data_IF_465741701022
#
_entry.id   IF_465741701022
#
_cell.length_a   1.000
_cell.length_b   1.000
_cell.length_c   1.000
_cell.angle_alpha   90.00
_cell.angle_beta   90.00
_cell.angle_gamma   90.00
#
_symmetry.space_group_name_H-M   'P 1'
#
loop_
_entity.id
_entity.type
_entity.pdbx_description
1 polymer ?
#
# COMPACT_ATOMS: atom_id res chain seq x y z
N UNK A 1 28.02 -53.44 -36.19
CA UNK A 1 27.88 -54.49 -37.27
C UNK A 1 26.51 -54.62 -36.93
N UNK A 2 25.37 -54.85 -38.14
CA UNK A 2 24.10 -54.22 -38.02
C UNK A 2 23.20 -55.26 -38.06
N UNK A 3 21.71 -55.03 -37.84
CA UNK A 3 20.31 -56.08 -38.44
C UNK A 3 19.58 -55.77 -37.41
N UNK A 4 17.86 -55.92 -37.67
CA UNK A 4 17.52 -55.24 -38.55
C UNK A 4 15.80 -55.03 -38.19
N UNK A 5 15.32 -53.74 -38.14
CA UNK A 5 13.51 -53.29 -38.48
C UNK A 5 12.66 -54.37 -38.82
N UNK A 6 11.74 -54.16 -38.76
CA UNK A 6 10.15 -53.64 -39.37
C UNK A 6 9.14 -53.35 -38.07
N UNK A 7 8.62 -52.16 -38.42
CA UNK A 7 8.32 -51.32 -39.02
C UNK A 7 6.74 -51.70 -39.71
N UNK A 8 5.68 -50.94 -39.01
CA UNK A 8 3.58 -50.59 -39.75
C UNK A 8 2.91 -51.00 -38.76
N UNK A 9 2.07 -50.38 -38.93
CA UNK A 9 1.89 -48.73 -39.62
C UNK A 9 0.36 -48.02 -38.67
N UNK A 10 0.99 -46.48 -39.08
CA UNK A 10 -0.04 -45.72 -38.60
C UNK A 10 -1.07 -45.02 -39.61
N UNK A 11 -2.30 -44.44 -39.55
CA UNK A 11 -3.42 -43.81 -40.18
C UNK A 11 -3.17 -42.40 -39.62
N UNK A 12 -3.35 -41.63 -40.64
CA UNK A 12 -3.39 -40.19 -40.81
C UNK A 12 -4.84 -39.64 -40.31
N UNK A 13 -4.61 -38.82 -39.43
CA UNK A 13 -5.80 -37.36 -39.71
C UNK A 13 -5.70 -36.11 -39.64
N UNK A 14 -5.80 -35.75 -40.89
CA UNK A 14 -5.95 -34.36 -41.19
C UNK A 14 -5.88 -33.29 -40.14
N UNK A 15 -5.04 -32.28 -40.84
CA UNK A 15 -5.23 -31.20 -39.79
C UNK A 15 -6.29 -30.02 -40.65
N UNK A 16 -7.15 -29.14 -39.99
CA UNK A 16 -7.71 -28.14 -40.53
C UNK A 16 -7.19 -27.10 -39.48
N UNK A 17 -6.64 -26.23 -40.25
CA UNK A 17 -6.59 -24.63 -40.01
C UNK A 17 -7.73 -23.98 -40.46
N UNK A 18 -8.20 -23.02 -39.12
CA UNK A 18 -9.51 -21.85 -39.97
C UNK A 18 -9.03 -20.77 -39.00
N UNK A 19 -8.80 -19.83 -39.04
CA UNK A 19 -8.42 -18.94 -38.28
C UNK A 19 -9.46 -17.98 -38.75
N UNK A 20 -10.53 -17.59 -37.59
CA UNK A 20 -11.35 -16.53 -37.50
C UNK A 20 -10.95 -15.15 -36.20
N UNK A 21 -11.25 -14.15 -36.59
CA UNK A 21 -10.85 -12.72 -35.83
C UNK A 21 -11.63 -12.49 -34.86
N UNK A 22 -11.61 -11.64 -33.80
CA UNK A 22 -12.50 -10.95 -32.95
C UNK A 22 -13.75 -11.19 -32.10
N UNK A 23 -13.74 -10.83 -31.25
CA UNK A 23 -14.96 -11.39 -29.92
C UNK A 23 -14.50 -11.25 -28.48
N UNK A 24 -14.79 -10.14 -28.12
CA UNK A 24 -14.35 -9.90 -26.43
C UNK A 24 -15.65 -10.13 -25.94
N UNK A 25 -15.56 -10.63 -24.74
CA UNK A 25 -16.03 -10.89 -22.95
C UNK A 25 -17.51 -11.55 -22.35
N UNK A 26 -17.26 -11.51 -21.67
CA UNK A 26 -18.65 -11.76 -20.75
C UNK A 26 -18.47 -13.39 -20.00
N UNK A 27 -18.08 -12.84 -18.83
CA UNK A 27 -18.25 -13.84 -17.54
C UNK A 27 -19.55 -13.97 -17.23
N UNK A 28 -20.47 -15.55 -17.61
CA UNK A 28 -21.57 -16.04 -17.32
C UNK A 28 -21.72 -15.74 -15.41
N UNK A 29 -22.91 -15.04 -15.35
CA UNK A 29 -23.14 -15.08 -13.80
C UNK A 29 -24.46 -15.96 -13.88
N UNK A 30 -24.94 -17.17 -12.94
CA UNK A 30 -26.05 -17.77 -13.24
C UNK A 30 -26.71 -16.95 -12.25
N UNK A 31 -28.48 -16.59 -12.54
CA UNK A 31 -29.35 -16.33 -11.59
C UNK A 31 -30.80 -17.02 -12.58
N UNK A 32 -31.27 -17.48 -11.59
CA UNK A 32 -32.93 -18.18 -12.04
C UNK A 32 -33.43 -17.30 -12.82
N UNK A 33 -34.58 -18.58 -13.82
CA UNK A 33 -35.53 -17.83 -14.11
C UNK A 33 -36.76 -17.78 -14.05
N UNK A 34 -37.21 -16.20 -13.63
CA UNK A 34 -38.94 -15.63 -13.91
C UNK A 34 -38.58 -15.25 -15.37
N UNK A 35 -40.41 -16.11 -15.40
CA UNK A 35 -40.84 -15.41 -16.83
C UNK A 35 -42.33 -14.60 -17.31
N UNK A 36 -41.78 -13.53 -17.94
CA UNK A 36 -42.92 -12.54 -18.02
C UNK A 36 -42.89 -12.28 -19.67
N UNK A 37 -43.70 -11.85 -20.49
CA UNK A 37 -43.49 -11.39 -21.58
C UNK A 37 -43.66 -9.29 -22.05
N UNK A 38 -42.72 -9.25 -22.80
CA UNK A 38 -42.70 -7.80 -22.80
C UNK A 38 -41.65 -7.35 -23.64
N UNK A 39 -41.96 -7.07 -24.60
CA UNK A 39 -40.90 -6.36 -25.85
C UNK A 39 -41.01 -5.05 -25.92
N UNK A 40 -39.40 -4.84 -25.45
CA UNK A 40 -39.26 -3.29 -24.99
C UNK A 40 -37.95 -2.99 -26.50
N UNK A 41 -37.75 -2.38 -26.61
CA UNK A 41 -36.97 -1.75 -28.05
C UNK A 41 -36.01 -0.90 -27.28
N UNK A 42 -35.35 -1.43 -26.88
CA UNK A 42 -33.73 -0.65 -26.36
C UNK A 42 -32.59 -0.18 -27.45
N UNK A 43 -33.47 1.23 -27.71
CA UNK A 43 -32.29 2.06 -28.43
C UNK A 43 -31.06 1.77 -28.00
N UNK A 44 -29.62 1.29 -28.32
CA UNK A 44 -28.62 1.35 -27.77
C UNK A 44 -28.05 2.69 -27.99
N UNK A 45 -28.09 3.42 -26.53
CA UNK A 45 -27.64 4.77 -26.56
C UNK A 45 -25.86 4.54 -27.03
N UNK A 46 -25.37 5.47 -27.61
CA UNK A 46 -23.58 5.15 -27.52
C UNK A 46 -23.08 5.23 -26.89
N UNK A 47 -22.39 4.53 -26.71
CA UNK A 47 -21.24 4.12 -25.18
C UNK A 47 -20.96 5.65 -24.96
N UNK A 48 -20.93 6.27 -23.86
CA UNK A 48 -20.26 7.42 -23.51
C UNK A 48 -18.75 7.98 -24.01
N UNK A 49 -18.35 8.23 -24.48
CA UNK A 49 -16.57 8.63 -24.81
C UNK A 49 -16.16 8.71 -23.50
N UNK A 50 -15.09 8.26 -23.72
CA UNK A 50 -14.63 7.86 -22.44
C UNK A 50 -14.14 9.71 -22.02
N UNK A 51 -14.42 9.79 -20.95
CA UNK A 51 -14.03 11.55 -20.66
C UNK A 51 -12.71 11.99 -21.06
N UNK A 52 -12.91 13.60 -21.67
CA UNK A 52 -11.52 13.19 -22.16
C UNK A 52 -10.16 13.55 -21.49
N UNK A 53 -9.38 12.25 -21.34
CA UNK A 53 -8.35 12.64 -19.84
C UNK A 53 -7.07 13.46 -20.60
N UNK A 54 -6.91 14.34 -19.61
CA UNK A 54 -5.78 15.45 -19.95
C UNK A 54 -4.97 14.69 -19.40
N UNK A 55 -3.45 14.53 -19.52
CA UNK A 55 -2.24 13.87 -18.66
C UNK A 55 -1.37 15.17 -18.70
N UNK A 56 -0.69 15.65 -17.68
CA UNK A 56 -0.16 16.84 -17.62
C UNK A 56 1.27 16.14 -16.72
N UNK A 57 2.34 17.02 -16.72
CA UNK A 57 3.19 17.00 -15.97
C UNK A 57 3.88 17.75 -15.07
N UNK A 58 3.97 17.69 -13.73
CA UNK A 58 4.11 18.91 -12.60
C UNK A 58 5.66 18.37 -12.31
N UNK A 59 6.53 19.69 -11.34
CA UNK A 59 7.40 19.46 -11.01
C UNK A 59 7.19 19.81 -9.39
N UNK A 60 8.59 19.19 -8.74
CA UNK A 60 8.86 19.42 -7.14
C UNK A 60 7.24 18.53 -6.51
N UNK A 61 7.56 17.15 -6.00
CA UNK A 61 8.25 16.54 -7.13
C UNK A 61 7.85 16.14 -8.35
N UNK A 62 9.03 15.68 -9.50
CA UNK A 62 8.29 15.14 -10.64
C UNK A 62 7.40 13.93 -10.70
N UNK A 63 6.11 14.40 -11.30
CA UNK A 63 5.33 13.64 -11.47
C UNK A 63 4.58 14.04 -13.03
N UNK A 64 3.66 12.74 -12.88
CA UNK A 64 2.31 12.88 -13.40
C UNK A 64 1.11 12.76 -12.94
N UNK A 65 -0.19 14.06 -13.41
CA UNK A 65 -1.08 13.97 -13.33
C UNK A 65 -2.33 14.20 -14.09
N UNK A 66 -3.54 13.24 -13.95
CA UNK A 66 -4.37 13.18 -14.79
C UNK A 66 -5.15 13.77 -14.74
N UNK A 67 -6.05 14.52 -15.36
CA UNK A 67 -7.34 15.16 -15.08
C UNK A 67 -8.47 14.79 -16.01
N UNK A 68 -9.77 14.97 -15.50
CA UNK A 68 -10.71 15.09 -16.46
C UNK A 68 -10.81 16.24 -17.14
N UNK A 69 -12.44 16.39 -18.12
CA UNK A 69 -12.38 17.32 -18.85
C UNK A 69 -12.82 18.61 -18.10
N UNK A 70 -13.62 18.58 -16.40
CA UNK A 70 -13.45 19.25 -15.79
C UNK A 70 -12.67 19.92 -14.90
N UNK A 71 -11.00 19.44 -15.33
CA UNK A 71 -10.09 19.57 -14.22
C UNK A 71 -9.82 18.84 -13.42
N UNK A 72 -11.11 17.97 -13.18
CA UNK A 72 -11.11 17.63 -11.67
C UNK A 72 -9.30 16.35 -11.95
N UNK A 73 -8.61 16.39 -10.87
CA UNK A 73 -7.09 15.56 -10.06
C UNK A 73 -8.09 14.21 -10.05
N UNK A 74 -8.00 13.11 -10.84
CA UNK A 74 -8.21 11.73 -11.18
C UNK A 74 -7.16 10.92 -10.53
N UNK A 75 -5.77 11.29 -10.52
CA UNK A 75 -4.32 10.33 -10.59
C UNK A 75 -3.57 10.98 -10.63
N UNK A 76 -2.39 11.39 -9.29
CA UNK A 76 -0.93 11.64 -9.20
C UNK A 76 -0.20 10.25 -8.94
N UNK A 77 0.90 10.32 -10.33
CA UNK A 77 1.64 8.89 -10.11
C UNK A 77 3.03 9.66 -10.11
N UNK A 78 4.14 9.49 -8.86
CA UNK A 78 5.32 10.21 -8.64
C UNK A 78 6.10 9.84 -9.60
N UNK A 79 7.45 10.19 -10.02
CA UNK A 79 8.68 9.63 -10.59
C UNK A 79 9.22 9.15 -9.78
N UNK A 80 9.39 7.94 -9.98
CA UNK A 80 10.51 6.61 -9.09
C UNK A 80 9.61 6.01 -7.72
N UNK A 81 8.56 6.54 -7.57
CA UNK A 81 7.20 5.94 -6.63
C UNK A 81 6.32 4.86 -7.60
N UNK A 82 5.94 3.65 -7.05
CA UNK A 82 5.20 2.66 -7.20
C UNK A 82 3.82 3.37 -6.90
N UNK A 83 3.43 4.00 -5.62
CA UNK A 83 2.22 4.37 -4.94
C UNK A 83 1.38 5.22 -5.93
N UNK A 84 0.51 5.21 -6.28
CA UNK A 84 -0.72 6.26 -7.19
C UNK A 84 -1.23 6.47 -6.15
N UNK A 85 -1.89 8.11 -6.02
CA UNK A 85 -3.18 8.94 -5.42
C UNK A 85 -4.23 8.71 -6.52
N UNK A 86 -5.48 8.42 -6.45
CA UNK A 86 -6.21 8.35 -7.17
C UNK A 86 -7.36 8.80 -6.15
N UNK A 87 -8.11 9.57 -6.85
CA UNK A 87 -9.54 10.07 -6.10
C UNK A 87 -10.63 9.41 -6.61
N UNK A 88 -11.14 8.71 -5.52
CA UNK A 88 -12.56 7.59 -5.40
C UNK A 88 -13.07 8.22 -4.68
N UNK A 89 -14.59 7.72 -3.58
CA UNK A 89 -15.49 7.83 -3.15
C UNK A 89 -14.93 8.45 -1.09
N UNK A 90 -15.56 9.85 -1.29
CA UNK A 90 -15.45 10.02 0.35
C UNK A 90 -15.40 9.03 1.39
N UNK A 91 -14.43 8.80 2.60
CA UNK A 91 -14.74 7.87 3.50
C UNK A 91 -13.65 8.84 4.68
N UNK A 92 -14.16 7.80 6.22
CA UNK A 92 -13.58 8.78 7.34
C UNK A 92 -12.95 7.51 7.89
N UNK A 93 -11.61 7.70 8.30
CA UNK A 93 -10.93 7.09 9.26
C UNK A 93 -10.92 7.68 10.63
N UNK A 94 -10.60 6.89 11.62
CA UNK A 94 -11.27 6.96 12.88
C UNK A 94 -10.67 6.04 14.14
N UNK A 95 -9.56 6.63 15.26
CA UNK A 95 -9.49 5.82 16.60
C UNK A 95 -9.99 6.31 17.67
N UNK A 96 -11.05 6.03 18.01
CA UNK A 96 -11.78 6.42 18.97
C UNK A 96 -11.44 6.05 20.56
N UNK A 97 -10.85 5.18 20.49
CA UNK A 97 -9.99 4.64 21.64
C UNK A 97 -8.90 5.66 22.05
N UNK A 98 -8.18 6.50 21.40
CA UNK A 98 -7.09 6.86 21.51
C UNK A 98 -7.23 8.88 20.87
N UNK A 99 -8.32 9.27 20.15
CA UNK A 99 -8.62 10.59 19.74
C UNK A 99 -9.83 10.24 19.30
N UNK A 100 -10.15 11.99 19.19
CA UNK A 100 -11.55 12.06 18.52
C UNK A 100 -11.20 12.79 17.32
N UNK A 101 -10.20 13.17 17.30
CA UNK A 101 -9.88 13.44 15.86
C UNK A 101 -10.22 12.11 14.28
N UNK A 102 -10.42 12.61 13.30
CA UNK A 102 -11.19 11.58 12.05
C UNK A 102 -10.05 12.50 10.70
N UNK A 103 -9.85 11.66 10.09
CA UNK A 103 -9.73 11.83 8.57
C UNK A 103 -10.58 11.50 7.52
N UNK A 104 -10.99 12.57 7.39
CA UNK A 104 -12.14 12.09 6.23
C UNK A 104 -11.07 12.60 4.76
N UNK A 105 -11.04 11.64 4.00
CA UNK A 105 -10.62 12.21 2.53
C UNK A 105 -11.33 11.18 1.35
N UNK A 106 -10.89 11.82 0.32
CA UNK A 106 -10.91 11.49 -1.20
C UNK A 106 -10.17 10.48 -2.13
N UNK A 107 -8.65 10.85 -1.29
CA UNK A 107 -7.45 9.64 -1.70
C UNK A 107 -7.66 8.61 -1.48
N UNK A 108 -7.01 7.40 -2.80
CA UNK A 108 -6.82 6.46 -2.40
C UNK A 108 -5.99 5.66 -3.23
N UNK A 109 -4.97 5.17 -2.41
CA UNK A 109 -3.66 4.96 -2.43
C UNK A 109 -3.79 2.95 -2.93
N UNK A 110 -3.20 3.54 -4.46
CA UNK A 110 -3.08 2.15 -5.23
C UNK A 110 -1.43 1.95 -5.47
N UNK A 111 -1.01 0.79 -5.80
CA UNK A 111 0.44 0.43 -6.56
C UNK A 111 0.26 0.17 -7.82
N UNK A 112 1.13 0.96 -8.76
CA UNK A 112 1.07 0.80 -9.85
C UNK A 112 2.14 -0.77 -10.11
N UNK A 113 2.16 -1.11 -11.73
CA UNK A 113 2.67 -2.78 -11.19
C UNK A 113 4.45 -2.60 -11.53
N UNK A 114 4.74 -1.43 -11.97
CA UNK A 114 6.28 -0.77 -12.00
C UNK A 114 6.43 0.68 -11.33
N UNK A 115 7.65 1.17 -10.70
CA UNK A 115 7.79 2.66 -10.14
C UNK A 115 7.65 3.39 -11.40
N UNK A 116 6.99 4.52 -11.21
CA UNK A 116 6.83 5.98 -12.24
C UNK A 116 7.61 6.04 -12.83
N UNK A 117 7.76 6.49 -14.33
CA UNK A 117 8.74 7.31 -14.77
C UNK A 117 7.86 8.17 -15.65
N UNK A 118 8.22 9.29 -16.42
CA UNK A 118 7.86 10.36 -17.49
C UNK A 118 7.24 9.58 -18.55
N UNK A 119 7.74 8.62 -18.77
CA UNK A 119 7.77 7.13 -20.03
C UNK A 119 6.63 6.57 -19.67
N UNK A 120 6.12 6.16 -18.60
CA UNK A 120 5.42 4.97 -18.53
C UNK A 120 3.63 5.40 -18.58
N UNK A 121 3.75 6.70 -19.01
CA UNK A 121 2.01 7.19 -19.76
C UNK A 121 2.07 6.36 -21.10
N UNK A 122 2.97 5.96 -22.14
CA UNK A 122 3.33 4.85 -23.22
C UNK A 122 3.35 3.79 -22.49
N UNK A 123 2.99 3.08 -21.22
CA UNK A 123 3.21 1.93 -20.78
C UNK A 123 2.01 1.17 -21.65
N UNK A 124 2.09 -0.10 -21.74
CA UNK A 124 0.55 -0.83 -22.56
C UNK A 124 -0.20 -1.17 -21.37
N UNK A 125 0.85 -1.22 -20.09
CA UNK A 125 -0.46 -0.97 -19.01
C UNK A 125 -1.67 0.03 -18.40
N UNK A 126 -0.81 1.60 -18.82
CA UNK A 126 -1.01 2.51 -18.06
C UNK A 126 -2.36 2.67 -18.09
N UNK A 127 -3.41 2.57 -19.13
CA UNK A 127 -5.11 3.72 -20.03
C UNK A 127 -5.32 2.19 -18.80
N UNK A 128 -5.45 0.70 -19.51
CA UNK A 128 -6.26 -0.39 -18.64
C UNK A 128 -6.00 -0.80 -17.27
N UNK A 129 -4.76 0.08 -16.43
CA UNK A 129 -4.75 -0.06 -15.22
C UNK A 129 -5.21 1.19 -14.66
N UNK A 130 -5.60 2.16 -15.26
CA UNK A 130 -5.68 3.68 -14.52
C UNK A 130 -7.63 3.13 -14.18
N UNK A 131 -7.92 2.92 -15.39
CA UNK A 131 -9.59 2.84 -16.07
C UNK A 131 -9.92 2.04 -14.61
N UNK A 132 -9.12 0.68 -14.20
CA UNK A 132 -9.68 -0.46 -13.78
C UNK A 132 -9.53 -0.06 -12.14
N UNK A 133 -8.74 0.88 -11.79
CA UNK A 133 -8.41 1.37 -10.55
C UNK A 133 -9.05 2.23 -9.88
N UNK A 134 -9.56 3.21 -10.77
CA UNK A 134 -10.47 4.42 -10.14
C UNK A 134 -12.00 3.51 -10.26
N UNK A 135 -12.45 2.39 -11.23
CA UNK A 135 -13.43 1.66 -10.41
C UNK A 135 -13.44 0.90 -9.43
N UNK A 136 -11.43 0.37 -8.81
CA UNK A 136 -11.67 -0.30 -7.99
C UNK A 136 -11.85 -0.05 -6.14
N UNK A 137 -13.24 -0.56 -5.80
CA UNK A 137 -13.72 -0.17 -4.58
C UNK A 137 -13.01 -1.46 -3.55
N UNK A 138 -12.16 -2.40 -3.89
CA UNK A 138 -11.10 -2.93 -2.76
C UNK A 138 -11.15 -2.07 -2.07
N UNK A 139 -10.27 -2.44 -0.50
CA UNK A 139 -9.56 -1.69 -0.21
C UNK A 139 -8.14 -0.99 -0.10
N UNK A 140 -7.25 -0.18 0.27
CA UNK A 140 -6.61 0.76 -0.69
C UNK A 140 -5.15 0.22 0.55
N UNK A 141 -4.20 0.97 0.78
CA UNK A 141 -2.86 0.93 1.29
C UNK A 141 -3.64 1.34 2.58
N UNK A 142 -4.45 2.89 2.55
CA UNK A 142 -5.37 3.34 3.66
C UNK A 142 -6.16 2.96 4.65
N UNK A 143 -6.88 2.14 3.60
CA UNK A 143 -8.24 1.21 4.85
C UNK A 143 -7.07 -0.13 5.18
N UNK A 144 -6.26 -0.99 4.54
CA UNK A 144 -5.05 -1.70 5.06
C UNK A 144 -4.50 -1.37 5.91
N UNK A 145 -4.05 -0.53 6.22
CA UNK A 145 -3.70 0.03 7.40
C UNK A 145 -4.73 0.31 8.40
N UNK A 146 -5.65 0.87 8.48
CA UNK A 146 -6.75 0.51 9.74
C UNK A 146 -7.33 -0.93 9.95
N UNK A 147 -6.82 -1.61 9.54
CA UNK A 147 -7.33 -3.46 9.65
C UNK A 147 -6.74 -3.66 10.83
N UNK A 148 -5.25 -2.89 11.52
CA UNK A 148 -4.88 -3.36 12.53
C UNK A 148 -4.68 -2.57 13.47
N UNK A 149 -5.47 -1.60 13.25
CA UNK A 149 -6.11 -0.86 15.06
C UNK A 149 -6.54 -1.74 16.52
N UNK A 150 -7.10 -1.50 17.26
CA UNK A 150 -7.38 -1.72 18.84
C UNK A 150 -8.63 -2.15 18.00
N UNK A 151 -9.50 -3.22 18.54
CA UNK A 151 -10.53 -3.75 17.92
C UNK A 151 -10.33 -4.00 16.80
N UNK A 152 -9.66 -4.06 15.90
CA UNK A 152 -9.88 -4.37 14.02
C UNK A 152 -10.32 -6.06 14.48
N UNK A 153 -11.14 -6.20 12.99
CA UNK A 153 -11.93 -7.73 13.38
C UNK A 153 -11.11 -8.69 12.70
N UNK A 154 -10.66 -9.75 13.58
CA UNK A 154 -9.87 -10.65 12.66
C UNK A 154 -10.41 -11.52 11.62
N UNK A 155 -9.58 -11.18 10.36
CA UNK A 155 -9.63 -12.08 9.41
C UNK A 155 -8.86 -13.03 8.41
N UNK A 156 -9.53 -14.16 8.61
CA UNK A 156 -8.10 -15.25 8.54
C UNK A 156 -8.67 -15.69 6.63
N UNK A 157 -7.16 -16.07 6.25
CA UNK A 157 -7.20 -16.71 4.93
C UNK A 157 -7.93 -18.32 5.18
N UNK A 158 -7.51 -19.07 3.47
CA UNK A 158 -7.96 -20.33 3.75
C UNK A 158 -7.25 -21.39 4.08
N UNK A 159 -6.07 -20.80 4.67
CA UNK A 159 -5.45 -21.61 5.72
C UNK A 159 -5.20 -21.44 7.33
N UNK A 160 -6.29 -20.24 7.60
CA UNK A 160 -6.20 -19.91 8.74
C UNK A 160 -5.27 -19.01 9.54
N UNK A 161 -4.62 -18.50 8.81
CA UNK A 161 -3.40 -17.55 9.12
C UNK A 161 -4.34 -16.23 9.04
N UNK A 162 -4.03 -15.51 9.91
CA UNK A 162 -4.93 -14.40 10.76
C UNK A 162 -3.99 -13.11 10.28
N UNK A 163 -4.42 -12.69 8.93
CA UNK A 163 -3.49 -12.04 7.61
C UNK A 163 -4.26 -10.48 7.90
N UNK A 164 -5.59 -9.94 9.06
CA UNK A 164 -6.13 -8.80 9.59
C UNK A 164 -6.49 -9.07 10.80
N UNK A 165 -6.71 -7.56 11.50
CA UNK A 165 -7.30 -8.21 12.96
C UNK A 165 -5.80 -6.71 13.99
N UNK A 166 -6.69 -6.70 15.07
CA UNK A 166 -5.96 -6.33 15.83
C UNK A 166 -4.15 -6.17 16.53
N UNK A 167 -3.39 -5.64 16.41
CA UNK A 167 -2.25 -5.56 16.29
C UNK A 167 -1.52 -5.08 18.09
N UNK A 168 -1.14 -5.90 18.64
CA UNK A 168 -0.05 -5.17 19.56
C UNK A 168 1.32 -4.72 19.43
N UNK A 169 2.25 -4.09 20.34
CA UNK A 169 2.89 -3.75 19.23
C UNK A 169 4.78 -4.39 19.89
N UNK A 170 4.60 -5.30 20.59
CA UNK A 170 6.09 -5.96 21.28
C UNK A 170 5.69 -6.61 22.39
N UNK A 171 6.33 -7.60 22.88
CA UNK A 171 6.19 -8.66 24.40
C UNK A 171 6.99 -7.16 25.30
N UNK A 172 6.31 -6.97 26.57
CA UNK A 172 6.60 -6.25 27.60
C UNK A 172 8.30 -6.24 28.35
N UNK A 173 8.89 -5.83 28.09
CA UNK A 173 10.53 -5.76 28.82
C UNK A 173 10.28 -5.47 30.03
N UNK A 174 9.54 -5.73 31.25
CA UNK A 174 8.94 -6.15 32.30
C UNK A 174 8.27 -4.65 32.78
N UNK A 175 7.33 -5.02 34.27
CA UNK A 175 6.85 -3.92 34.68
C UNK A 175 6.93 -2.56 34.71
N UNK A 176 6.44 -2.01 33.77
CA UNK A 176 6.72 -0.33 33.80
C UNK A 176 7.78 0.32 32.95
N UNK A 177 8.86 -0.81 31.68
CA UNK A 177 9.83 -0.47 31.01
C UNK A 177 9.81 -0.78 29.46
N UNK A 178 8.63 -0.34 29.09
CA UNK A 178 8.26 -0.56 27.91
C UNK A 178 7.84 -1.80 27.06
N UNK A 179 8.04 -1.69 25.65
CA UNK A 179 7.83 -2.75 25.09
C UNK A 179 8.95 -3.40 24.02
N UNK A 180 8.93 -4.38 23.72
CA UNK A 180 10.38 -4.52 22.71
C UNK A 180 9.93 -4.63 21.46
N UNK A 181 10.66 -3.34 20.68
CA UNK A 181 10.96 -3.15 19.51
C UNK A 181 11.76 -4.32 18.29
N UNK A 182 11.15 -5.52 17.81
CA UNK A 182 11.57 -6.01 17.21
C UNK A 182 10.54 -7.33 16.51
N UNK A 183 9.33 -6.84 16.93
CA UNK A 183 7.91 -7.17 15.75
C UNK A 183 7.77 -7.20 14.48
N UNK A 184 7.95 -8.05 13.46
CA UNK A 184 8.03 -7.53 12.19
C UNK A 184 6.33 -8.15 11.32
N UNK A 185 5.98 -8.24 10.39
CA UNK A 185 5.11 -8.72 9.73
C UNK A 185 4.94 -10.51 9.81
N UNK A 186 5.99 -11.08 9.95
CA UNK A 186 6.09 -12.66 9.69
C UNK A 186 5.59 -12.72 11.28
N UNK A 187 6.26 -12.08 12.28
CA UNK A 187 5.81 -12.44 14.07
C UNK A 187 4.45 -12.00 13.95
N UNK A 188 3.77 -10.80 13.55
CA UNK A 188 2.00 -10.52 13.53
C UNK A 188 1.23 -12.12 12.71
N UNK A 189 1.37 -12.34 11.55
CA UNK A 189 0.79 -13.44 11.27
C UNK A 189 1.18 -14.70 11.72
N UNK A 190 2.69 -15.11 12.34
CA UNK A 190 2.48 -16.26 13.28
C UNK A 190 3.58 -17.56 12.04
N UNK A 191 3.99 -16.86 10.89
CA UNK A 191 4.88 -17.55 10.05
C UNK A 191 5.52 -17.06 9.48
N UNK A 192 6.69 -18.33 9.13
CA UNK A 192 8.15 -18.23 8.70
C UNK A 192 8.31 -17.53 7.53
N UNK A 193 9.17 -16.63 7.55
CA UNK A 193 9.38 -15.71 6.05
C UNK A 193 10.90 -16.10 5.31
N UNK A 194 10.63 -16.36 3.80
CA UNK A 194 11.91 -16.94 2.99
C UNK A 194 12.17 -15.41 2.20
N UNK A 195 13.40 -14.37 2.59
CA UNK A 195 13.36 -13.52 2.09
C UNK A 195 14.45 -13.63 1.25
N UNK A 196 14.36 -13.27 0.02
CA UNK A 196 15.38 -12.93 -1.14
C UNK A 196 16.22 -12.96 -1.12
N UNK A 197 17.07 -11.86 0.17
CA UNK A 197 18.30 -11.16 0.12
C UNK A 197 19.21 -12.14 1.40
N UNK A 198 18.43 -12.90 1.77
CA UNK A 198 19.01 -13.72 3.60
C UNK A 198 18.46 -14.80 3.51
N UNK A 199 18.74 -15.33 4.85
CA UNK A 199 17.91 -16.49 5.09
C UNK A 199 16.60 -16.32 5.91
N UNK A 200 15.73 -17.58 5.74
CA UNK A 200 14.66 -17.76 6.83
C UNK A 200 14.73 -16.98 7.63
N UNK A 201 13.39 -15.73 8.24
CA UNK A 201 13.62 -15.60 9.92
C UNK A 201 12.39 -16.22 10.12
N UNK A 202 12.20 -16.30 11.28
CA UNK A 202 11.48 -17.53 11.99
C UNK A 202 10.18 -16.76 12.80
N UNK A 203 9.03 -16.63 12.89
CA UNK A 203 7.89 -15.89 13.73
C UNK A 203 8.02 -16.35 15.11
N UNK A 204 8.47 -15.16 16.07
CA UNK A 204 8.30 -15.98 17.08
C UNK A 204 7.38 -15.95 17.91
N UNK A 205 7.05 -17.34 18.92
CA UNK A 205 5.70 -17.42 18.87
C UNK A 205 5.02 -16.15 20.04
N UNK A 206 5.70 -15.79 20.92
CA UNK A 206 5.66 -14.91 21.84
C UNK A 206 5.61 -13.52 21.44
N UNK A 207 5.38 -13.26 19.77
CA UNK A 207 5.15 -11.93 18.98
C UNK A 207 3.61 -12.09 17.84
N UNK A 208 3.50 -13.37 18.46
CA UNK A 208 2.10 -13.33 17.24
C UNK A 208 1.42 -12.25 17.53
N UNK A 209 0.71 -11.98 16.44
CA UNK A 209 -0.07 -10.55 16.53
C UNK A 209 0.73 -9.10 17.34
N UNK A 210 1.87 -9.59 16.72
CA UNK A 210 2.66 -7.81 17.24
C UNK A 210 3.44 -7.06 16.04
N UNK A 211 3.90 -6.27 15.88
CA UNK A 211 4.16 -5.14 14.80
C UNK A 211 4.36 -3.84 15.37
N UNK A 212 6.16 -3.95 14.78
CA UNK A 212 6.72 -2.42 15.17
C UNK A 212 6.44 -0.92 14.08
N UNK A 213 6.93 -0.19 14.55
CA UNK A 213 6.40 0.88 13.39
C UNK A 213 7.17 0.43 12.25
N UNK A 214 8.14 -0.07 11.92
CA UNK A 214 8.64 -0.26 10.92
C UNK A 214 8.00 -1.90 10.09
N UNK A 215 7.77 -3.00 10.98
CA UNK A 215 6.92 -3.89 10.73
C UNK A 215 5.80 -3.46 10.05
N UNK A 216 5.35 -2.80 10.85
CA UNK A 216 3.37 -2.28 10.23
C UNK A 216 3.57 -1.84 8.57
N UNK A 217 4.53 -0.77 8.17
CA UNK A 217 4.66 -0.01 7.08
C UNK A 217 5.05 -1.60 6.14
N UNK A 218 5.72 -2.82 6.71
CA UNK A 218 6.14 -3.82 5.64
C UNK A 218 5.06 -4.53 5.64
N UNK A 219 4.02 -4.69 6.81
CA UNK A 219 2.89 -5.64 6.81
C UNK A 219 1.63 -4.59 6.10
N UNK A 220 1.51 -3.82 6.06
CA UNK A 220 0.58 -2.84 5.21
C UNK A 220 1.39 -2.57 3.72
N UNK A 221 2.33 -1.93 3.46
CA UNK A 221 2.89 -1.97 1.71
C UNK A 221 3.64 -3.35 1.05
N UNK A 222 3.96 -3.97 1.84
CA UNK A 222 4.50 -5.47 1.46
C UNK A 222 3.72 -6.20 1.57
N UNK A 223 3.73 -6.76 2.22
CA UNK A 223 2.74 -8.19 2.52
C UNK A 223 1.37 -8.48 2.18
N UNK A 224 0.46 -7.30 2.66
CA UNK A 224 -0.96 -6.74 2.27
C UNK A 224 -0.80 -6.24 0.94
N UNK A 225 -0.05 -5.40 0.29
CA UNK A 225 -0.25 -4.64 -1.02
C UNK A 225 0.92 -5.10 -2.49
N UNK A 226 1.78 -5.73 -1.51
CA UNK A 226 2.56 -6.09 -2.66
C UNK A 226 3.84 -5.42 -3.05
N UNK A 227 4.45 -4.69 -2.18
CA UNK A 227 5.98 -4.41 -2.17
C UNK A 227 6.99 -5.27 -1.82
N UNK A 228 7.79 -5.27 -2.80
CA UNK A 228 8.98 -6.43 -2.64
C UNK A 228 9.70 -5.96 -1.27
N UNK A 229 9.78 -7.06 -0.54
CA UNK A 229 10.24 -7.54 1.29
C UNK A 229 11.81 -7.59 0.67
N UNK A 230 12.64 -7.02 2.17
CA UNK A 230 13.72 -7.36 1.98
C UNK A 230 14.03 -7.88 3.55
N UNK A 231 14.98 -8.93 4.27
CA UNK A 231 15.86 -8.98 5.39
C UNK A 231 16.86 -8.63 5.59
N UNK A 232 17.47 -7.70 4.63
CA UNK A 232 18.46 -6.88 5.41
C UNK A 232 18.41 -5.56 5.41
N UNK A 233 19.22 -4.39 5.96
CA UNK A 233 19.20 -3.72 6.04
C UNK A 233 20.26 -2.06 5.12
N UNK A 234 20.56 -2.88 3.94
CA UNK A 234 21.70 -2.05 3.30
C UNK A 234 21.24 -1.65 1.21
N UNK A 235 21.29 -1.44 0.83
CA UNK A 235 20.83 -0.88 -0.40
C UNK A 235 20.26 -2.00 -1.57
N UNK A 236 19.24 -1.71 -2.15
CA UNK A 236 18.81 -3.15 -2.69
C UNK A 236 17.37 -2.96 -2.98
N UNK A 237 16.98 -3.55 -4.12
CA UNK A 237 15.15 -3.43 -4.32
C UNK A 237 14.06 -4.17 -3.15
N UNK A 238 13.35 -2.91 -3.14
CA UNK A 238 12.28 -3.42 -2.18
C UNK A 238 12.44 -2.60 -0.71
N UNK A 239 11.35 -3.03 0.44
CA UNK A 239 11.35 -1.97 1.72
C UNK A 239 12.49 -3.22 2.75
N UNK A 240 13.58 -2.64 3.04
CA UNK A 240 14.43 -3.30 4.26
C UNK A 240 13.96 -3.05 5.46
N UNK A 241 13.99 -3.57 6.60
CA UNK A 241 13.74 -3.96 8.01
C UNK A 241 13.46 -2.81 8.76
N UNK A 242 14.47 -2.25 8.61
CA UNK A 242 14.70 -0.83 9.93
C UNK A 242 13.82 0.52 9.97
N UNK A 243 13.42 1.32 10.41
CA UNK A 243 12.86 2.60 10.32
C UNK A 243 13.94 3.51 9.21
N UNK A 244 15.38 4.00 9.64
CA UNK A 244 16.10 4.50 9.08
C UNK A 244 16.51 3.72 7.60
N UNK A 245 16.57 2.64 7.46
CA UNK A 245 16.73 2.14 6.16
C UNK A 245 15.82 2.26 5.45
N UNK A 246 14.01 2.21 5.54
CA UNK A 246 13.56 2.43 4.44
C UNK A 246 13.35 4.16 4.40
N UNK A 247 13.53 4.75 5.21
CA UNK A 247 13.98 6.54 4.81
C UNK A 247 14.97 6.32 4.00
N UNK A 248 16.24 5.84 3.88
CA UNK A 248 17.39 6.00 3.13
C UNK A 248 17.72 5.02 1.76
N UNK A 249 17.25 3.60 2.00
CA UNK A 249 17.18 3.14 1.23
C UNK A 249 15.95 2.10 0.64
N UNK A 250 14.99 2.78 1.09
CA UNK A 250 13.57 2.04 0.66
C UNK A 250 13.32 2.62 -0.79
N UNK A 251 12.52 1.47 -1.83
CA UNK A 251 12.11 2.04 -2.78
C UNK A 251 11.61 3.18 -2.75
N UNK A 252 10.82 3.98 -4.38
CA UNK A 252 10.27 5.21 -4.22
C UNK A 252 11.00 6.25 -4.04
N UNK A 253 10.64 7.86 -3.96
CA UNK A 253 10.93 8.85 -4.11
C UNK A 253 10.83 9.79 -2.84
N UNK A 254 12.25 10.31 -2.47
CA UNK A 254 12.09 11.58 -1.15
C UNK A 254 11.52 12.71 -1.36
N UNK A 255 10.18 12.73 -0.79
CA UNK A 255 9.52 13.46 -1.23
C UNK A 255 9.88 14.93 -0.19
N UNK A 256 10.09 14.35 0.62
CA UNK A 256 11.08 15.62 2.00
C UNK A 256 12.32 15.03 1.91
N UNK A 257 13.68 15.52 1.88
CA UNK A 257 14.71 15.08 1.68
C UNK A 257 15.58 14.80 3.65
N UNK A 258 15.98 14.30 3.94
CA UNK A 258 16.59 14.30 5.51
C UNK A 258 17.74 15.00 5.25
N UNK A 259 17.13 16.52 6.24
CA UNK A 259 18.71 17.40 6.18
C UNK A 259 19.06 16.89 7.83
N UNK A 260 18.81 16.36 8.83
CA UNK A 260 19.14 16.17 9.96
C UNK A 260 18.41 17.45 10.80
N UNK A 261 17.60 18.20 10.32
CA UNK A 261 16.76 18.52 11.17
C UNK A 261 15.51 18.57 10.98
N UNK A 262 14.15 19.30 11.81
CA UNK A 262 13.13 19.06 11.93
C UNK A 262 12.71 19.51 10.32
N UNK A 263 11.54 18.70 9.63
CA UNK A 263 11.03 19.36 8.10
C UNK A 263 9.83 19.76 8.75
N UNK A 264 9.12 20.81 7.82
CA UNK A 264 8.11 21.15 7.87
C UNK A 264 7.57 21.58 6.37
N UNK A 265 7.77 20.88 5.25
CA UNK A 265 7.47 20.88 3.70
C UNK A 265 6.09 20.18 3.38
N UNK A 266 5.42 20.62 4.41
CA UNK A 266 4.20 19.14 4.44
C UNK A 266 3.27 19.21 2.80
N UNK A 267 3.39 20.30 2.24
CA UNK A 267 2.67 20.40 1.18
C UNK A 267 3.26 19.66 -0.32
N UNK A 268 4.51 18.96 0.57
CA UNK A 268 5.41 18.12 -0.48
C UNK A 268 4.55 16.64 -0.21
N UNK A 269 4.05 16.67 1.03
CA UNK A 269 2.93 15.21 1.41
C UNK A 269 2.09 14.80 0.46
N UNK A 270 1.43 13.44 0.29
CA UNK A 270 0.62 13.32 -0.31
C UNK A 270 -0.16 12.08 0.49
N UNK A 271 -1.31 11.51 1.01
CA UNK A 271 -1.53 10.20 1.60
C UNK A 271 -1.24 8.57 0.86
N UNK A 272 -0.91 8.31 2.62
CA UNK A 272 0.32 7.37 1.81
C UNK A 272 1.44 7.48 1.60
N UNK A 273 2.16 8.27 1.80
CA UNK A 273 3.28 8.58 2.22
C UNK A 273 4.02 7.96 3.30
N UNK A 274 5.23 7.65 3.53
CA UNK A 274 5.92 7.31 4.56
C UNK A 274 6.61 8.32 5.43
N UNK A 275 6.51 8.68 6.42
CA UNK A 275 6.91 9.67 7.71
C UNK A 275 7.92 9.25 8.41
N UNK A 276 8.77 9.71 8.53
CA UNK A 276 10.10 9.10 9.59
C UNK A 276 10.57 10.14 10.48
N UNK A 277 10.63 9.86 11.15
CA UNK A 277 10.92 10.37 12.79
C UNK A 277 12.37 9.79 13.38
N UNK A 278 12.89 11.30 14.08
CA UNK A 278 13.76 10.47 15.02
C UNK A 278 13.29 11.07 16.12
N UNK A 279 13.04 10.24 17.29
CA UNK A 279 11.86 10.09 18.45
C UNK A 279 12.63 10.35 20.04
N UNK A 280 14.23 9.47 19.50
CA UNK A 280 14.92 9.45 20.76
C UNK A 280 16.28 10.46 20.27
N UNK A 281 16.34 11.53 20.10
CA UNK A 281 17.37 12.39 19.83
C UNK A 281 18.64 12.61 20.67
N UNK A 282 18.44 11.68 21.68
CA UNK A 282 19.75 11.60 22.81
C UNK A 282 20.77 10.56 22.74
N UNK A 283 20.02 9.38 21.63
CA UNK A 283 20.44 8.45 21.13
C UNK A 283 21.36 8.92 20.16
N UNK A 284 21.22 9.54 19.51
CA UNK A 284 22.06 10.47 17.91
C UNK A 284 20.90 10.94 17.03
N UNK A 285 21.72 10.97 15.90
CA UNK A 285 21.03 11.68 14.49
C UNK A 285 19.89 10.90 14.02
N UNK A 286 20.12 9.43 13.86
CA UNK A 286 19.47 8.04 13.27
C UNK A 286 18.14 8.19 13.50
N UNK A 287 17.10 8.12 12.30
CA UNK A 287 16.13 7.71 12.22
C UNK A 287 15.79 6.09 12.95
N UNK A 288 14.34 6.38 13.82
CA UNK A 288 14.24 5.55 15.11
C UNK A 288 13.07 4.86 14.68
N UNK A 289 11.98 5.33 14.13
CA UNK A 289 10.36 5.64 14.09
C UNK A 289 9.68 6.20 12.47
N UNK A 290 8.78 5.48 12.09
CA UNK A 290 7.95 5.44 10.94
C UNK A 290 6.63 5.57 11.26
N UNK A 291 6.02 6.06 10.08
CA UNK A 291 4.41 6.22 10.12
C UNK A 291 4.01 6.00 8.99
N UNK A 292 2.43 5.99 8.32
CA UNK A 292 1.99 6.50 7.33
C UNK A 292 0.93 7.55 7.24
N UNK A 293 1.57 8.98 6.06
CA UNK A 293 0.83 9.41 6.56
C UNK A 293 -0.73 9.77 6.11
N UNK A 294 -2.24 10.17 6.22
CA UNK A 294 -3.12 10.08 6.31
C UNK A 294 -3.75 11.19 5.30
N UNK A 295 -3.58 12.69 5.53
CA UNK A 295 -3.85 13.76 5.15
C UNK A 295 -4.26 14.76 6.74
N UNK A 296 -4.81 15.95 5.91
CA UNK A 296 -5.16 16.59 7.22
C UNK A 296 -6.78 15.73 7.72
N UNK A 297 -6.72 15.87 9.39
CA UNK A 297 -7.36 15.84 9.52
C UNK A 297 -8.89 16.14 10.60
N UNK A 298 -9.89 16.36 11.19
CA UNK A 298 -11.07 17.26 11.35
C UNK A 298 -10.67 18.08 12.05
N UNK A 299 -9.57 18.62 12.43
CA UNK A 299 -9.07 19.67 13.52
C UNK A 299 -8.14 20.35 12.30
N UNK A 300 -7.91 19.82 11.01
CA UNK A 300 -7.11 20.76 10.08
C UNK A 300 -5.75 20.70 10.16
N UNK A 301 -4.82 19.68 11.00
CA UNK A 301 -3.81 19.40 10.84
C UNK A 301 -3.19 17.84 10.38
N UNK A 302 -2.05 17.72 10.10
CA UNK A 302 -1.42 16.94 9.21
C UNK A 302 -1.20 15.55 10.16
N UNK A 303 -2.14 14.68 9.91
CA UNK A 303 -2.65 13.21 10.74
C UNK A 303 -1.70 12.08 9.89
N UNK A 304 -0.74 11.47 11.02
CA UNK A 304 0.11 10.20 10.18
C UNK A 304 -0.60 8.99 11.36
N UNK A 305 -0.94 8.36 11.24
CA UNK A 305 -0.47 6.34 11.92
C UNK A 305 0.57 5.61 11.53
N UNK A 306 0.88 5.05 12.91
CA UNK A 306 2.06 4.50 12.94
C UNK A 306 1.86 3.39 14.58
N UNK A 307 2.31 2.20 14.44
CA UNK A 307 2.27 1.41 15.40
C UNK A 307 3.28 1.67 17.00
N UNK A 308 2.78 1.85 17.88
CA UNK A 308 3.59 2.87 18.89
C UNK A 308 3.83 1.72 19.82
N UNK A 309 4.76 1.49 21.49
CA UNK A 309 4.76 1.30 22.16
C UNK A 309 3.52 1.18 23.30
N UNK A 310 3.47 2.72 23.19
CA UNK A 310 2.61 3.57 24.36
C UNK A 310 1.17 2.94 24.05
N UNK A 311 0.50 2.95 22.62
CA UNK A 311 -0.71 2.55 22.23
C UNK A 311 -1.13 0.93 22.43
N UNK A 312 0.20 0.74 22.28
CA UNK A 312 0.09 -1.01 22.30
C UNK A 312 -0.15 -1.48 20.43
N UNK A 313 0.18 -0.94 19.68
CA UNK A 313 -0.15 -1.19 18.37
C UNK A 313 -0.37 -0.10 17.38
N UNK A 314 -0.86 -0.75 16.10
CA UNK A 314 -1.53 0.48 15.53
C UNK A 314 -1.77 1.62 15.71
N UNK A 315 -1.42 2.96 15.78
CA UNK A 315 -2.31 4.04 16.01
C UNK A 315 -2.66 5.18 15.24
N UNK A 316 -3.63 6.36 15.27
CA UNK A 316 -3.69 7.15 14.36
C UNK A 316 -4.23 8.18 15.84
N UNK A 317 -4.58 8.10 16.54
CA UNK A 317 -4.93 8.50 18.02
C UNK A 317 -3.63 9.48 18.95
N UNK A 318 -4.47 9.93 19.70
CA UNK A 318 -2.88 10.77 20.27
C UNK A 318 -2.16 10.10 21.78
N UNK A 319 -2.38 8.75 21.82
CA UNK A 319 -1.53 8.58 23.40
C UNK A 319 0.07 8.26 23.19
N UNK A 320 0.87 8.79 23.84
CA UNK A 320 2.28 8.96 23.87
C UNK A 320 2.68 9.83 23.07
N UNK A 321 1.61 10.68 22.56
CA UNK A 321 2.20 12.20 21.84
C UNK A 321 1.06 11.75 20.75
N UNK A 322 0.98 13.17 20.33
CA UNK A 322 -0.44 13.51 18.97
C UNK A 322 0.32 13.17 17.80
N UNK A 323 -0.33 12.28 16.76
CA UNK A 323 -0.12 11.80 15.56
C UNK A 323 -0.05 12.82 14.21
N UNK A 324 -0.01 14.16 14.89
CA UNK A 324 0.42 15.50 14.25
C UNK A 324 1.82 15.51 13.70
N UNK A 325 2.41 15.92 12.35
CA UNK A 325 3.19 16.76 11.84
C UNK A 325 4.06 17.88 12.21
N UNK A 326 2.33 19.25 12.68
CA UNK A 326 2.69 20.72 12.42
C UNK A 326 2.63 20.90 13.80
N UNK A 327 1.97 20.69 14.70
CA UNK A 327 1.28 20.66 16.02
C UNK A 327 1.95 21.47 17.13
N UNK A 328 3.62 20.77 16.82
CA UNK A 328 5.06 21.71 17.55
C UNK A 328 4.64 20.27 18.78
N UNK A 329 4.19 19.48 18.84
CA UNK A 329 4.74 18.63 19.96
C UNK A 329 5.34 17.10 19.72
N UNK A 330 5.53 16.16 19.95
CA UNK A 330 6.44 15.46 20.13
C UNK A 330 6.81 14.73 18.90
N UNK A 331 5.92 14.01 17.87
CA UNK A 331 6.09 13.30 16.09
C UNK A 331 6.89 14.54 15.52
N UNK A 332 6.23 16.09 15.70
CA UNK A 332 5.52 17.12 14.98
C UNK A 332 7.19 17.71 15.21
N UNK A 333 7.90 17.77 16.28
CA UNK A 333 9.63 17.99 16.60
C UNK A 333 10.56 16.92 16.21
N UNK A 334 10.30 15.62 16.21
CA UNK A 334 10.55 14.53 15.29
C UNK A 334 11.19 14.22 14.19
N UNK A 335 9.56 14.49 13.47
CA UNK A 335 9.62 14.48 11.83
C UNK A 335 11.50 14.79 11.08
N UNK A 336 11.80 14.26 10.44
CA UNK A 336 13.00 14.57 9.73
C UNK A 336 12.96 14.15 8.02
N UNK A 337 12.65 13.37 7.68
CA UNK A 337 12.31 12.73 6.02
C UNK A 337 10.58 12.29 5.51
N UNK A 338 10.13 12.22 4.26
CA UNK A 338 9.11 11.56 4.34
C UNK A 338 9.32 11.01 2.39
N UNK A 339 8.91 9.63 2.26
CA UNK A 339 9.23 8.95 0.98
C UNK A 339 8.27 8.76 0.71
N UNK A 340 7.54 8.88 -0.51
CA UNK A 340 6.55 7.93 -1.36
C UNK A 340 7.04 6.60 -2.14
N UNK A 341 6.87 5.78 -1.75
CA UNK A 341 7.10 4.51 -2.06
C UNK A 341 6.95 3.73 -3.59
#
# INVERSE_FOLDING_TARGET
MPRSRRRVSAPVRIAIVLAVIAGSGASAVYFAQGSDDGRISVVAQPAASSPELKITRREQPARTVVTDAAGTELATFTDGSQTVVLKGPQRTFADPRFSTATVTTTAWVRLAPEAWTAQSVNASWFTNWLDTELANTRPDVLAIATDYLDGAPTRTDDKGVAYAGDASFGPEIGTGKGRDERSDFYDYLGEDWNFPDTRTQQAEPARYRMIDCSGFVRLVYGYRSGIPLRGTNTPGPGLPRRAWAIAEYGQGTAVIPNQNVRATDYDALQPGDLVFFNIDPYLGDQIDHAGIYLGLDSTGHHRFMSSRAKANGPTLGDLGGTSLLDDGGYYSQALRTARRL
#
